data_IF_498797247953
#
_entry.id   IF_498797247953
#
_cell.length_a   1.000
_cell.length_b   1.000
_cell.length_c   1.000
_cell.angle_alpha   90.00
_cell.angle_beta   90.00
_cell.angle_gamma   90.00
#
_symmetry.space_group_name_H-M   'P 1'
#
loop_
_entity.id
_entity.type
_entity.pdbx_description
1 polymer ?
#
# COMPACT_ATOMS: atom_id res chain seq x y z
N UNK A 1 -8.86 24.95 -18.48
CA UNK A 1 -8.28 24.92 -17.82
C UNK A 1 -6.64 25.14 -18.51
N UNK A 2 -6.18 26.35 -18.13
CA UNK A 2 -5.15 26.44 -18.94
C UNK A 2 -3.85 26.23 -18.46
N UNK A 3 -3.44 25.47 -18.60
CA UNK A 3 -2.07 24.85 -18.34
C UNK A 3 -1.35 25.98 -18.78
N UNK A 4 0.00 25.95 -17.70
CA UNK A 4 0.81 26.81 -17.67
C UNK A 4 1.74 26.58 -18.93
N UNK A 5 1.86 27.90 -19.49
CA UNK A 5 2.82 27.92 -21.09
C UNK A 5 3.74 27.15 -21.03
N UNK A 6 4.57 26.48 -19.88
CA UNK A 6 6.01 25.36 -19.92
C UNK A 6 5.49 24.12 -18.93
N UNK A 7 4.95 23.09 -19.41
CA UNK A 7 4.14 22.17 -18.72
C UNK A 7 5.23 21.69 -18.04
N UNK A 8 5.17 21.44 -17.06
CA UNK A 8 6.29 21.30 -15.82
C UNK A 8 5.64 21.23 -14.23
N UNK A 9 4.08 21.65 -14.12
CA UNK A 9 4.14 21.72 -12.78
C UNK A 9 2.59 21.40 -12.78
N UNK A 10 1.88 21.05 -12.09
CA UNK A 10 0.57 21.10 -11.87
C UNK A 10 -0.17 22.51 -11.37
N UNK A 11 0.07 23.33 -10.72
CA UNK A 11 0.38 24.89 -10.27
C UNK A 11 0.98 25.62 -10.70
N UNK A 12 0.97 27.10 -10.64
CA UNK A 12 2.14 28.23 -10.61
C UNK A 12 2.15 27.96 -9.32
N UNK A 13 3.71 28.16 -9.10
CA UNK A 13 4.11 28.38 -7.85
C UNK A 13 4.02 30.07 -6.90
N UNK A 14 3.94 30.50 -7.42
CA UNK A 14 3.48 32.06 -6.49
C UNK A 14 1.82 32.19 -6.48
N UNK A 15 1.43 31.64 -7.43
CA UNK A 15 -0.16 31.67 -7.19
C UNK A 15 -0.28 30.56 -6.36
N UNK A 16 0.18 29.55 -6.14
CA UNK A 16 -0.01 28.59 -4.83
C UNK A 16 0.19 29.19 -3.46
N UNK A 17 1.43 30.01 -3.54
CA UNK A 17 2.23 30.63 -2.23
C UNK A 17 0.81 31.94 -2.14
N UNK A 18 0.52 32.53 -2.45
CA UNK A 18 -0.76 33.57 -2.54
C UNK A 18 -2.02 32.67 -2.07
N UNK A 19 -2.69 31.85 -2.63
CA UNK A 19 -3.87 31.07 -1.99
C UNK A 19 -3.40 30.79 -1.19
N UNK A 20 -2.15 29.65 -0.79
CA UNK A 20 -2.33 28.82 0.33
C UNK A 20 -2.08 30.18 1.68
N UNK A 21 -0.89 31.01 1.53
CA UNK A 21 -0.83 32.15 2.43
C UNK A 21 -2.12 32.60 3.35
N UNK A 22 -3.18 33.04 2.55
CA UNK A 22 -4.70 33.94 2.15
C UNK A 22 -5.39 32.46 3.31
N UNK A 23 -5.31 31.35 2.67
CA UNK A 23 -5.98 30.07 3.64
C UNK A 23 -5.61 29.81 4.59
N UNK A 24 -4.06 29.84 5.16
CA UNK A 24 -3.44 29.71 6.09
C UNK A 24 -3.81 30.44 7.02
N UNK A 25 -3.36 32.09 6.83
CA UNK A 25 -3.85 33.00 7.40
C UNK A 25 -5.32 32.83 8.28
N UNK A 26 -6.37 32.71 7.59
CA UNK A 26 -7.59 32.69 7.76
C UNK A 26 -8.08 31.80 8.15
N UNK A 27 -7.98 30.54 8.60
CA UNK A 27 -7.60 29.52 8.90
C UNK A 27 -7.05 29.77 10.80
N UNK A 28 -6.09 30.25 10.95
CA UNK A 28 -5.51 30.46 12.35
C UNK A 28 -6.33 31.89 12.88
N UNK A 29 -6.96 32.60 12.08
CA UNK A 29 -7.88 33.58 12.22
C UNK A 29 -8.97 33.03 13.25
N UNK A 30 -9.81 31.93 12.32
CA UNK A 30 -10.81 31.74 12.86
C UNK A 30 -10.44 30.91 13.70
N UNK A 31 -9.24 29.86 14.29
CA UNK A 31 -8.81 28.92 15.67
C UNK A 31 -8.48 30.17 16.60
N UNK A 32 -8.86 31.75 16.56
CA UNK A 32 -8.43 32.45 17.37
C UNK A 32 -7.06 32.80 17.76
N UNK A 33 -5.54 31.96 16.94
CA UNK A 33 -4.52 32.16 17.40
C UNK A 33 -4.11 33.32 17.00
N UNK A 34 -3.67 34.20 17.92
CA UNK A 34 -2.40 35.46 17.55
C UNK A 34 -1.65 35.07 16.84
N UNK A 35 -1.86 36.24 15.69
CA UNK A 35 -0.62 36.02 14.28
C UNK A 35 0.91 36.81 14.82
N UNK A 36 2.25 36.22 14.97
CA UNK A 36 3.28 36.78 15.27
C UNK A 36 3.36 38.33 14.89
N UNK A 37 3.49 39.45 15.10
CA UNK A 37 4.00 40.79 14.45
C UNK A 37 4.73 40.65 13.24
N UNK A 38 5.88 39.85 13.36
CA UNK A 38 6.86 39.52 11.95
C UNK A 38 5.70 38.17 10.80
N UNK A 39 4.88 38.66 10.52
CA UNK A 39 4.56 37.34 9.30
C UNK A 39 5.36 37.79 7.99
N UNK A 40 5.78 36.92 7.22
CA UNK A 40 6.46 37.19 6.51
C UNK A 40 5.59 37.61 5.18
N UNK A 41 5.93 38.56 4.37
CA UNK A 41 4.74 38.55 3.27
C UNK A 41 5.34 38.20 2.11
N UNK A 42 5.98 37.70 2.10
CA UNK A 42 6.49 36.48 1.27
C UNK A 42 6.59 35.35 1.22
N UNK A 43 5.71 34.46 0.73
CA UNK A 43 5.38 32.91 1.32
C UNK A 43 6.19 32.31 -0.01
N UNK A 44 7.12 31.20 -0.10
CA UNK A 44 6.94 30.64 -0.97
C UNK A 44 6.88 28.93 -1.37
N UNK A 45 6.42 28.99 -2.22
CA UNK A 45 5.40 27.48 -2.16
C UNK A 45 6.22 26.55 -3.46
N UNK A 46 7.69 25.76 -2.90
CA UNK A 46 8.08 24.93 -3.93
C UNK A 46 7.60 23.86 -4.86
N UNK A 47 7.12 24.31 -5.72
CA UNK A 47 6.76 23.60 -7.04
C UNK A 47 7.54 23.30 -7.79
N UNK A 48 8.33 21.56 -7.92
CA UNK A 48 8.55 20.80 -8.88
C UNK A 48 8.08 19.61 -9.53
N UNK A 49 8.46 19.99 -10.85
CA UNK A 49 7.32 18.69 -11.65
C UNK A 49 8.64 16.76 -10.98
N UNK A 50 7.85 16.27 -10.86
CA UNK A 50 8.46 15.13 -10.26
C UNK A 50 8.36 14.04 -11.47
N UNK A 51 8.07 14.35 -12.33
CA UNK A 51 7.75 13.00 -13.90
C UNK A 51 6.40 12.25 -13.49
N UNK A 52 6.59 11.48 -14.09
CA UNK A 52 5.30 10.23 -14.01
C UNK A 52 5.02 9.50 -12.85
N UNK A 53 5.72 9.75 -12.06
CA UNK A 53 5.31 9.13 -10.54
C UNK A 53 5.91 8.05 -10.36
N UNK A 54 6.35 7.06 -11.39
CA UNK A 54 5.94 5.41 -11.68
C UNK A 54 7.73 5.48 -10.79
N UNK A 55 8.50 5.53 -10.17
CA UNK A 55 9.55 5.72 -9.65
C UNK A 55 8.78 5.54 -8.15
N UNK A 56 8.06 6.51 -7.91
CA UNK A 56 7.42 6.40 -6.74
C UNK A 56 6.68 5.22 -6.61
N UNK A 57 6.15 4.91 -7.57
CA UNK A 57 5.13 3.85 -7.37
C UNK A 57 5.71 2.69 -7.20
N UNK A 58 6.90 2.38 -8.06
CA UNK A 58 7.83 1.33 -7.83
C UNK A 58 8.45 1.25 -6.60
N UNK A 59 9.12 2.49 -5.90
CA UNK A 59 9.22 2.54 -4.32
C UNK A 59 8.51 1.97 -3.40
N UNK A 60 6.98 2.95 -3.80
CA UNK A 60 6.20 2.41 -2.65
C UNK A 60 5.64 1.28 -2.97
N UNK A 61 5.69 0.04 -4.03
CA UNK A 61 5.23 -1.22 -4.28
C UNK A 61 6.01 -2.03 -3.75
N UNK A 62 7.26 -2.03 -3.48
CA UNK A 62 8.36 -2.29 -3.05
C UNK A 62 8.24 -2.62 -1.51
N UNK A 63 8.15 -0.90 -0.99
CA UNK A 63 7.64 -1.10 0.64
C UNK A 63 6.54 -1.65 1.65
N UNK A 64 5.68 -2.10 0.38
CA UNK A 64 4.49 -2.37 0.94
C UNK A 64 4.68 -4.36 0.60
N UNK A 65 5.07 -4.47 -0.46
CA UNK A 65 5.30 -6.10 -0.78
C UNK A 65 6.64 -6.59 -0.34
N UNK A 66 7.69 -5.89 -0.11
CA UNK A 66 8.87 -6.60 0.70
C UNK A 66 9.17 -6.68 1.92
N UNK A 67 9.05 -7.90 2.45
CA UNK A 67 9.15 -8.24 3.64
C UNK A 67 10.73 -7.61 4.18
N UNK A 68 11.16 -7.59 5.27
CA UNK A 68 12.16 -6.77 6.30
C UNK A 68 13.49 -7.15 5.76
N UNK A 69 13.59 -8.66 5.43
CA UNK A 69 14.44 -9.31 4.83
C UNK A 69 14.28 -9.81 3.81
N UNK A 70 14.90 -10.11 2.45
CA UNK A 70 14.24 -11.60 1.62
C UNK A 70 15.23 -12.89 1.61
N UNK A 71 14.10 -14.00 1.60
CA UNK A 71 14.50 -15.48 1.43
C UNK A 71 15.69 -15.81 1.24
N UNK A 72 16.96 -15.13 0.34
CA UNK A 72 17.74 -15.68 -0.59
C UNK A 72 19.12 -14.47 0.49
N UNK A 73 18.51 -14.00 1.08
CA UNK A 73 19.68 -12.94 2.12
C UNK A 73 19.74 -13.90 3.35
N UNK A 74 18.81 -14.80 3.52
CA UNK A 74 19.39 -15.60 4.75
C UNK A 74 20.23 -16.48 4.46
N UNK A 75 21.46 -16.53 4.80
CA UNK A 75 22.49 -17.50 3.62
C UNK A 75 22.37 -18.68 4.53
N UNK A 76 22.75 -18.82 6.08
CA UNK A 76 22.99 -20.29 6.79
C UNK A 76 21.53 -19.84 7.81
N UNK A 77 21.73 -20.98 8.24
CA UNK A 77 20.79 -21.39 9.99
C UNK A 77 21.03 -22.44 10.40
N UNK A 78 22.58 -22.42 11.34
CA UNK A 78 22.87 -24.00 11.83
C UNK A 78 23.26 -23.51 13.49
N UNK A 79 23.02 -24.52 14.39
CA UNK A 79 23.62 -24.44 15.78
C UNK A 79 23.00 -23.29 16.45
N UNK A 80 21.59 -23.19 15.82
CA UNK A 80 20.76 -21.81 16.21
C UNK A 80 21.04 -20.96 16.20
N UNK A 81 22.06 -20.62 15.37
CA UNK A 81 22.40 -19.18 14.65
C UNK A 81 21.87 -18.74 13.13
N UNK A 82 21.47 -17.41 12.82
CA UNK A 82 21.51 -17.18 11.72
C UNK A 82 22.18 -16.50 11.35
N UNK A 83 22.81 -16.59 9.59
CA UNK A 83 23.76 -15.74 9.41
C UNK A 83 22.66 -14.99 7.74
N UNK A 84 22.47 -13.88 8.02
CA UNK A 84 22.28 -13.03 7.00
C UNK A 84 22.98 -11.86 6.66
N UNK A 85 22.80 -11.48 4.92
CA UNK A 85 22.72 -10.24 4.28
C UNK A 85 22.42 -9.22 4.72
N UNK A 86 23.04 -8.24 4.66
CA UNK A 86 22.35 -6.82 4.72
C UNK A 86 23.04 -5.38 4.04
N UNK A 87 22.32 -4.73 3.45
CA UNK A 87 23.18 -3.15 3.03
C UNK A 87 23.25 -2.00 4.56
N UNK A 88 24.09 -1.83 4.97
CA UNK A 88 24.79 -0.88 5.62
C UNK A 88 24.41 0.46 5.03
N UNK A 89 23.40 0.73 6.04
CA UNK A 89 23.16 2.32 6.04
C UNK A 89 23.52 3.48 5.71
N UNK A 90 25.05 3.27 6.45
CA UNK A 90 26.08 4.05 6.89
C UNK A 90 27.03 4.40 5.37
N UNK A 91 27.31 3.05 4.56
CA UNK A 91 28.43 2.87 4.09
C UNK A 91 27.49 2.66 2.61
N UNK A 92 26.47 2.16 2.79
CA UNK A 92 26.17 1.19 1.23
C UNK A 92 26.07 0.18 1.12
N UNK A 93 27.13 -0.27 1.44
CA UNK A 93 27.71 -1.92 1.20
C UNK A 93 27.29 -2.61 1.71
N UNK A 94 27.13 -4.30 0.70
CA UNK A 94 26.81 -5.27 1.37
C UNK A 94 27.49 -6.34 2.12
N UNK A 95 27.20 -6.02 3.48
CA UNK A 95 27.45 -7.08 4.28
C UNK A 95 26.73 -8.45 5.44
N UNK A 96 27.90 -9.19 6.13
CA UNK A 96 27.12 -10.36 6.40
C UNK A 96 27.32 -9.77 8.47
N UNK A 97 26.17 -10.32 8.77
CA UNK A 97 25.93 -10.67 10.27
C UNK A 97 25.08 -12.01 10.34
N UNK A 98 25.68 -12.28 11.41
CA UNK A 98 25.66 -13.44 12.32
C UNK A 98 24.94 -13.32 13.32
N UNK A 99 23.77 -13.69 14.43
CA UNK A 99 23.29 -13.89 15.21
C UNK A 99 22.72 -14.82 15.99
N UNK A 100 22.38 -15.02 17.19
CA UNK A 100 21.07 -15.94 17.36
C UNK A 100 20.00 -16.21 16.52
N UNK A 101 19.17 -17.06 16.49
CA UNK A 101 17.93 -17.13 16.39
C UNK A 101 16.96 -16.61 16.95
N UNK A 102 16.99 -16.36 18.44
CA UNK A 102 16.30 -15.31 19.06
C UNK A 102 16.47 -13.83 18.61
N UNK A 103 17.63 -13.53 18.51
CA UNK A 103 18.06 -11.98 18.31
C UNK A 103 17.86 -11.79 16.88
N UNK A 104 17.77 -12.53 15.89
CA UNK A 104 17.35 -12.47 14.56
C UNK A 104 15.82 -12.38 15.04
N UNK A 105 14.97 -13.21 15.42
CA UNK A 105 13.89 -12.89 15.33
C UNK A 105 13.07 -11.76 15.74
N UNK A 106 14.14 -11.56 17.33
CA UNK A 106 13.45 -9.93 17.64
C UNK A 106 13.73 -8.93 16.25
N UNK A 107 14.68 -8.78 15.73
CA UNK A 107 14.66 -8.05 15.09
C UNK A 107 13.82 -7.89 13.44
N UNK A 108 13.44 -8.80 13.27
CA UNK A 108 12.18 -9.24 12.43
C UNK A 108 11.07 -8.66 12.91
N UNK A 109 10.67 -8.72 14.26
CA UNK A 109 9.47 -8.51 15.42
C UNK A 109 9.26 -7.22 15.40
N UNK A 110 10.39 -6.31 15.83
CA UNK A 110 10.16 -4.59 14.94
C UNK A 110 9.63 -3.84 14.12
N UNK A 111 9.63 -5.00 12.92
CA UNK A 111 9.37 -4.00 11.68
C UNK A 111 7.47 -4.68 11.48
N UNK A 112 7.31 -5.64 12.67
CA UNK A 112 5.74 -6.30 12.72
C UNK A 112 5.07 -4.69 13.40
N UNK A 113 4.01 -4.71 12.69
CA UNK A 113 3.02 -3.55 12.88
C UNK A 113 2.03 -4.46 14.25
N UNK A 114 1.74 -3.52 15.30
CA UNK A 114 0.93 -3.57 16.24
C UNK A 114 -0.82 -4.07 15.92
N UNK A 115 -1.31 -4.68 16.37
CA UNK A 115 -2.94 -4.98 16.04
C UNK A 115 -3.41 -3.82 15.87
N UNK A 116 -4.26 -3.32 14.66
CA UNK A 116 -4.66 -2.41 14.42
C UNK A 116 -3.97 -1.61 12.86
N UNK A 117 -2.55 -1.48 13.22
CA UNK A 117 -2.09 -0.83 12.26
C UNK A 117 -1.59 -1.08 11.13
N UNK A 118 -1.65 -0.62 10.12
CA UNK A 118 -1.24 -0.49 8.37
C UNK A 118 0.01 -0.47 7.70
N UNK A 119 0.51 -0.38 7.24
CA UNK A 119 2.16 -0.60 6.55
C UNK A 119 1.35 0.56 5.10
N UNK A 120 0.37 0.50 4.78
CA UNK A 120 -0.61 2.05 3.76
C UNK A 120 -1.39 2.15 4.52
N UNK A 121 -1.71 3.31 4.70
CA UNK A 121 -3.04 3.76 4.49
C UNK A 121 -3.26 4.74 3.24
N UNK A 122 -4.57 4.17 2.82
CA UNK A 122 -5.13 5.06 1.79
C UNK A 122 -5.40 6.67 2.06
N UNK A 123 -5.32 7.19 1.55
CA UNK A 123 -6.10 8.48 1.58
C UNK A 123 -6.21 9.18 0.14
N UNK A 124 -7.56 10.35 -0.08
CA UNK A 124 -8.26 10.89 -1.11
C UNK A 124 -8.98 10.42 -1.12
N UNK A 125 -10.41 10.67 -2.67
CA UNK A 125 -11.56 10.68 -3.10
C UNK A 125 -11.95 9.13 -3.13
N UNK A 126 -10.89 8.32 -3.47
CA UNK A 126 -10.84 6.61 -3.20
C UNK A 126 -11.13 6.18 -1.72
N UNK A 127 -10.67 6.69 -0.97
CA UNK A 127 -10.64 6.66 0.30
C UNK A 127 -12.33 5.58 0.99
N UNK A 128 -12.12 4.43 1.94
CA UNK A 128 -12.85 3.97 2.36
C UNK A 128 -13.96 4.68 3.03
N UNK A 129 -13.70 5.56 3.54
CA UNK A 129 -14.45 6.83 4.36
C UNK A 129 -15.17 7.81 3.58
N UNK A 130 -15.12 8.05 2.38
CA UNK A 130 -15.26 8.51 1.13
C UNK A 130 -16.63 8.38 0.49
N UNK A 131 -17.34 7.07 1.14
CA UNK A 131 -17.99 5.71 0.48
C UNK A 131 -19.38 6.90 -0.11
N UNK A 132 -19.71 7.86 0.45
CA UNK A 132 -20.77 8.88 0.22
C UNK A 132 -20.91 9.82 -0.67
N UNK A 133 -19.44 10.42 -0.71
CA UNK A 133 -18.42 11.12 -2.19
C UNK A 133 -19.08 10.30 -3.11
N UNK A 134 -17.98 8.85 -3.32
CA UNK A 134 -17.86 8.17 -3.99
C UNK A 134 -18.69 7.50 -5.43
N UNK A 135 -20.33 7.51 -4.28
CA UNK A 135 -21.54 7.06 -4.32
C UNK A 135 -22.24 8.39 -5.29
N UNK A 136 -21.98 9.28 -4.90
CA UNK A 136 -22.77 10.69 -5.39
C UNK A 136 -21.78 10.88 -6.67
N UNK A 137 -20.09 10.54 -7.11
CA UNK A 137 -20.08 10.34 -7.81
C UNK A 137 -20.22 10.06 -9.48
N UNK A 138 -20.40 8.38 -8.69
CA UNK A 138 -21.02 7.49 -9.59
C UNK A 138 -22.40 7.80 -10.33
N UNK A 139 -23.17 8.23 -8.98
CA UNK A 139 -24.52 9.13 -9.88
C UNK A 139 -24.72 10.15 -10.82
N UNK A 140 -23.33 11.17 -10.94
CA UNK A 140 -23.49 12.57 -11.28
C UNK A 140 -22.48 12.26 -12.48
N UNK A 141 -22.09 11.13 -12.27
CA UNK A 141 -20.91 10.44 -13.79
C UNK A 141 -21.73 9.64 -14.53
N UNK A 142 -22.69 9.25 -13.75
CA UNK A 142 -23.72 8.11 -14.72
C UNK A 142 -23.03 6.54 -14.71
N UNK A 143 -22.12 6.63 -14.00
CA UNK A 143 -21.51 5.40 -13.82
C UNK A 143 -21.80 4.16 -12.68
N UNK A 144 -21.71 3.23 -13.39
CA UNK A 144 -22.12 1.90 -12.38
C UNK A 144 -21.03 0.76 -12.67
N UNK A 145 -20.56 0.68 -10.96
CA UNK A 145 -19.74 0.20 -10.58
C UNK A 145 -19.62 -1.36 -10.91
N UNK A 146 -21.53 -1.92 -11.26
CA UNK A 146 -21.86 -3.27 -10.80
C UNK A 146 -21.86 -3.75 -12.34
N UNK A 147 -21.87 -2.95 -13.44
CA UNK A 147 -21.84 -3.73 -14.68
C UNK A 147 -20.40 -4.12 -15.18
N UNK A 148 -19.17 -3.17 -14.30
CA UNK A 148 -17.46 -4.19 -14.69
C UNK A 148 -17.71 -5.21 -13.46
N UNK A 149 -17.98 -6.41 -14.28
CA UNK A 149 -17.36 -7.67 -13.66
C UNK A 149 -16.11 -8.06 -14.65
N UNK A 150 -14.87 -8.22 -13.85
CA UNK A 150 -13.79 -8.29 -13.93
C UNK A 150 -13.22 -10.16 -14.75
N UNK A 151 -13.19 -10.18 -15.38
CA UNK A 151 -12.88 -11.82 -16.40
C UNK A 151 -12.24 -12.42 -15.04
N UNK A 152 -12.65 -13.12 -14.11
CA UNK A 152 -12.46 -14.32 -12.84
C UNK A 152 -11.11 -14.79 -13.81
N UNK A 153 -9.63 -15.19 -13.68
CA UNK A 153 -8.77 -16.19 -13.76
C UNK A 153 -8.90 -17.33 -12.60
N UNK A 154 -9.29 -18.02 -13.54
CA UNK A 154 -9.39 -19.19 -12.78
C UNK A 154 -8.30 -19.64 -11.92
N UNK A 155 -8.02 -20.00 -10.63
CA UNK A 155 -7.06 -20.27 -10.09
C UNK A 155 -6.14 -21.61 -11.05
N UNK A 156 -4.86 -22.10 -10.43
CA UNK A 156 -4.46 -23.41 -11.28
C UNK A 156 -5.01 -24.29 -10.44
N UNK A 157 -4.96 -25.46 -11.14
CA UNK A 157 -5.26 -26.91 -10.34
C UNK A 157 -4.01 -26.63 -9.67
N UNK A 158 -4.32 -27.47 -7.98
CA UNK A 158 -3.24 -27.79 -6.99
C UNK A 158 -3.19 -29.07 -7.92
N UNK A 159 -2.09 -29.95 -8.16
CA UNK A 159 -1.70 -31.33 -8.55
C UNK A 159 -1.16 -32.01 -7.64
N UNK A 160 -1.27 -33.36 -7.13
CA UNK A 160 -0.52 -34.03 -6.54
C UNK A 160 0.98 -34.22 -6.73
N UNK A 161 1.94 -34.16 -6.18
CA UNK A 161 3.19 -34.12 -6.92
C UNK A 161 3.57 -35.50 -6.63
N UNK A 162 2.51 -36.62 -6.09
CA UNK A 162 2.81 -38.37 -6.95
C UNK A 162 2.21 -38.84 -8.22
N UNK A 163 1.03 -38.16 -8.76
CA UNK A 163 0.34 -38.66 -9.63
C UNK A 163 -0.90 -37.80 -10.50
N UNK A 164 0.00 -36.22 -10.39
CA UNK A 164 -0.88 -34.93 -10.77
C UNK A 164 -2.18 -35.22 -10.50
N UNK A 165 -3.17 -35.93 -10.31
CA UNK A 165 -4.17 -35.88 -10.11
C UNK A 165 -4.80 -34.24 -9.39
N UNK A 166 -5.79 -33.86 -9.82
CA UNK A 166 -6.23 -32.58 -8.94
C UNK A 166 -6.79 -32.84 -7.62
N UNK A 167 -5.69 -32.10 -6.73
CA UNK A 167 -6.62 -31.84 -5.46
C UNK A 167 -7.74 -31.24 -5.14
N UNK A 168 -8.30 -31.97 -4.14
CA UNK A 168 -9.56 -30.60 -3.61
C UNK A 168 -9.25 -30.01 -1.98
N UNK A 169 -9.82 -28.86 -2.07
CA UNK A 169 -9.41 -28.33 -0.71
C UNK A 169 -10.46 -28.96 0.26
N UNK A 170 -10.35 -29.67 0.82
CA UNK A 170 -11.09 -30.37 2.16
C UNK A 170 -11.12 -29.24 3.74
N UNK A 171 -10.33 -29.22 4.14
CA UNK A 171 -10.24 -27.82 5.06
C UNK A 171 -8.87 -26.96 5.22
N UNK A 172 -9.74 -25.19 5.16
CA UNK A 172 -8.57 -24.12 5.67
C UNK A 172 -8.80 -24.19 7.21
N UNK A 173 -7.63 -24.04 7.88
CA UNK A 173 -7.19 -23.94 9.02
C UNK A 173 -7.92 -22.08 9.39
N UNK A 174 -7.98 -21.39 8.64
CA UNK A 174 -8.52 -20.04 8.61
C UNK A 174 -9.76 -19.88 8.60
N UNK A 175 -10.23 -19.24 9.25
CA UNK A 175 -11.68 -18.80 9.68
C UNK A 175 -12.28 -18.09 8.26
N UNK A 176 -13.02 -18.27 7.08
CA UNK A 176 -13.31 -17.42 6.28
C UNK A 176 -14.39 -16.29 7.22
N UNK A 177 -13.66 -15.15 6.52
CA UNK A 177 -14.66 -13.43 7.05
C UNK A 177 -15.77 -13.40 5.84
N UNK A 178 -16.13 -14.06 5.31
CA UNK A 178 -17.13 -14.09 4.18
C UNK A 178 -18.17 -15.62 4.48
N UNK A 179 -19.32 -15.52 4.52
CA UNK A 179 -20.19 -16.40 3.93
C UNK A 179 -19.68 -17.25 3.48
N UNK A 180 -19.69 -18.83 3.23
CA UNK A 180 -19.05 -19.97 2.17
C UNK A 180 -20.06 -19.90 1.23
N UNK A 181 -20.00 -19.42 -0.04
CA UNK A 181 -20.17 -20.05 -1.10
C UNK A 181 -19.96 -21.36 -0.75
N UNK A 182 -20.91 -22.29 -0.46
CA UNK A 182 -21.16 -23.93 -0.57
C UNK A 182 -21.37 -24.03 -2.16
N UNK A 183 -19.93 -24.93 -2.58
CA UNK A 183 -20.05 -25.38 -4.28
C UNK A 183 -21.16 -26.26 -3.80
N UNK A 184 -22.02 -26.16 -5.21
CA UNK A 184 -22.99 -27.29 -5.53
C UNK A 184 -22.35 -28.66 -5.76
N UNK A 185 -22.50 -29.79 -4.92
CA UNK A 185 -22.02 -30.79 -5.46
C UNK A 185 -22.73 -31.52 -6.24
N UNK A 186 -21.97 -31.92 -7.69
CA UNK A 186 -23.06 -32.53 -8.60
C UNK A 186 -23.89 -33.79 -8.04
N UNK A 187 -25.14 -34.43 -7.92
CA UNK A 187 -25.78 -35.60 -7.30
C UNK A 187 -25.32 -36.27 -8.69
N UNK A 188 -24.38 -37.34 -8.47
CA UNK A 188 -23.96 -38.58 -8.53
C UNK A 188 -25.28 -39.34 -8.45
N UNK A 189 -26.09 -39.53 -9.52
CA UNK A 189 -26.95 -40.38 -9.39
C UNK A 189 -26.50 -42.31 -9.48
N UNK A 190 -27.18 -43.24 -8.59
CA UNK A 190 -26.59 -44.32 -8.35
C UNK A 190 -27.88 -44.89 -9.28
N UNK A 191 -27.58 -45.33 -10.60
CA UNK A 191 -28.08 -46.51 -10.87
C UNK A 191 -28.22 -47.83 -10.18
N UNK A 192 -29.56 -48.38 -9.38
CA UNK A 192 -29.50 -49.49 -9.47
C UNK A 192 -29.48 -50.47 -10.76
#
# INVERSE_FOLDING_TARGET
KRRGKNGTVLFNEKAMAKVFRAKTLAAIEDAGIGLPAADSRQWVAHCQSVGSGEKALIHLGRYLYRGVIREQDIVACENGRVSFRYRNAQTGKSERRTLSGVDFLWLILQHVLPKGFRRARNFGFLHANCKRLIALLHLLLKFDPSRFKPARKERPAMLCACCDAVMAIVRTRIRPTSPAVVPDLPRVGVAI
#
